data_IF_579862301092
#
_entry.id   IF_579862301092
#
_cell.length_a   1.000
_cell.length_b   1.000
_cell.length_c   1.000
_cell.angle_alpha   90.00
_cell.angle_beta   90.00
_cell.angle_gamma   90.00
#
_symmetry.space_group_name_H-M   'P 1'
#
loop_
_entity.id
_entity.type
_entity.pdbx_description
1 polymer ?
#
# COMPACT_ATOMS: atom_id res chain seq x y z
N UNK A 1 -45.10 -64.79 7.91
CA UNK A 1 -43.79 -64.53 8.30
C UNK A 1 -42.94 -64.02 7.08
N UNK A 2 -41.97 -63.18 7.45
CA UNK A 2 -41.28 -62.21 6.35
C UNK A 2 -40.79 -62.51 5.03
N UNK A 3 -41.21 -61.51 4.11
CA UNK A 3 -39.59 -60.73 3.29
C UNK A 3 -39.48 -59.49 3.18
N UNK A 4 -37.99 -59.62 3.24
CA UNK A 4 -37.57 -58.81 3.11
C UNK A 4 -38.05 -57.32 1.95
N UNK A 5 -37.54 -56.10 1.82
CA UNK A 5 -38.16 -55.48 0.66
C UNK A 5 -36.53 -54.75 0.58
N UNK A 6 -35.47 -54.79 -0.33
CA UNK A 6 -34.23 -54.02 -0.36
C UNK A 6 -34.63 -53.14 -1.50
N UNK A 7 -34.76 -52.09 -0.99
CA UNK A 7 -34.78 -50.88 -2.22
C UNK A 7 -32.72 -50.30 -2.17
N UNK A 8 -32.86 -50.86 -3.13
CA UNK A 8 -31.44 -50.00 -3.66
C UNK A 8 -31.56 -48.35 -4.40
N UNK A 9 -30.87 -47.66 -3.77
CA UNK A 9 -30.44 -46.52 -3.58
C UNK A 9 -29.10 -46.77 -4.93
N UNK A 10 -29.55 -46.87 -6.37
CA UNK A 10 -28.58 -46.10 -6.95
C UNK A 10 -28.05 -44.72 -6.87
N UNK A 11 -26.70 -44.74 -6.14
CA UNK A 11 -26.28 -43.46 -6.04
C UNK A 11 -25.22 -43.08 -7.37
N UNK A 12 -25.21 -41.88 -7.91
CA UNK A 12 -24.85 -41.74 -9.19
C UNK A 12 -23.22 -41.23 -8.80
N UNK A 13 -22.49 -41.87 -8.98
CA UNK A 13 -21.09 -41.15 -9.03
C UNK A 13 -20.60 -39.85 -8.29
N UNK A 14 -20.30 -38.84 -7.56
CA UNK A 14 -20.46 -37.97 -7.34
C UNK A 14 -18.70 -37.48 -8.49
N UNK A 15 -18.88 -36.34 -9.68
CA UNK A 15 -18.02 -36.27 -9.84
C UNK A 15 -16.51 -35.85 -9.25
N UNK A 16 -15.78 -36.67 -9.27
CA UNK A 16 -14.52 -36.06 -8.79
C UNK A 16 -13.76 -35.09 -9.41
N UNK A 17 -14.03 -33.60 -9.78
CA UNK A 17 -13.40 -32.81 -10.27
C UNK A 17 -12.22 -32.45 -9.62
N UNK A 18 -11.35 -33.03 -10.49
CA UNK A 18 -9.87 -32.92 -10.73
C UNK A 18 -9.54 -31.45 -10.50
N UNK A 19 -8.98 -31.18 -9.29
CA UNK A 19 -8.58 -29.91 -8.62
C UNK A 19 -7.34 -30.21 -10.24
N UNK A 20 -7.33 -28.97 -11.31
CA UNK A 20 -6.00 -29.22 -11.79
C UNK A 20 -4.95 -28.94 -11.29
N UNK A 21 -4.19 -28.53 -11.14
CA UNK A 21 -2.81 -28.27 -9.93
C UNK A 21 -2.65 -27.19 -11.03
N UNK A 22 -3.46 -25.79 -10.44
CA UNK A 22 -2.88 -24.35 -11.20
C UNK A 22 -1.46 -24.42 -10.88
N UNK A 23 -0.03 -24.33 -11.69
CA UNK A 23 1.15 -24.12 -11.31
C UNK A 23 1.18 -23.08 -10.85
N UNK A 24 1.53 -22.58 -9.57
CA UNK A 24 1.77 -21.01 -9.14
C UNK A 24 3.13 -20.83 -9.27
N UNK A 25 3.81 -19.39 -9.43
CA UNK A 25 5.04 -19.24 -9.08
C UNK A 25 5.23 -18.70 -7.86
N UNK A 26 6.07 -19.82 -7.29
CA UNK A 26 6.94 -19.18 -6.05
C UNK A 26 8.03 -18.11 -5.89
N UNK A 27 7.60 -16.98 -4.94
CA UNK A 27 8.23 -16.00 -5.31
C UNK A 27 8.93 -15.60 -3.68
N UNK A 28 10.51 -14.64 -3.85
CA UNK A 28 11.01 -14.59 -2.59
C UNK A 28 11.38 -13.19 -2.53
N UNK A 29 10.23 -12.43 -1.98
CA UNK A 29 10.29 -11.15 -1.64
C UNK A 29 11.14 -10.52 -1.05
N UNK A 30 12.53 -9.76 -1.43
CA UNK A 30 13.47 -9.04 -1.38
C UNK A 30 13.22 -7.31 -0.53
N UNK A 31 13.28 -7.03 1.11
CA UNK A 31 13.10 -5.20 1.43
C UNK A 31 14.07 -5.38 1.71
N UNK A 32 14.99 -4.24 0.91
CA UNK A 32 16.47 -3.73 1.10
C UNK A 32 15.77 -2.13 2.46
N UNK A 33 16.70 -2.57 3.28
CA UNK A 33 16.14 -1.18 4.61
C UNK A 33 17.31 -0.03 5.04
N UNK A 34 17.54 0.75 5.24
CA UNK A 34 17.89 1.75 5.85
C UNK A 34 17.75 2.48 6.38
N UNK A 35 17.61 2.64 8.20
CA UNK A 35 16.38 3.85 8.75
C UNK A 35 14.83 4.08 8.16
N UNK A 36 14.77 2.45 8.15
CA UNK A 36 13.06 2.89 7.91
C UNK A 36 12.13 2.53 8.81
N UNK A 37 12.20 2.95 10.11
CA UNK A 37 11.33 2.50 11.40
C UNK A 37 10.19 2.87 11.21
N UNK A 38 10.12 4.25 10.58
CA UNK A 38 8.46 4.49 10.51
C UNK A 38 7.52 3.83 9.33
N UNK A 39 8.51 3.24 8.65
CA UNK A 39 7.67 1.99 7.25
C UNK A 39 7.36 0.92 7.37
N UNK A 40 9.03 -0.26 7.76
CA UNK A 40 8.56 -0.97 7.46
C UNK A 40 8.15 -2.21 7.79
N UNK A 41 7.12 -1.76 9.36
CA UNK A 41 6.33 -2.87 9.44
C UNK A 41 5.45 -2.56 8.81
N UNK A 42 4.59 -1.39 8.33
CA UNK A 42 3.81 -1.11 7.51
C UNK A 42 3.67 -1.60 5.76
N UNK A 43 4.64 -1.55 5.01
CA UNK A 43 5.87 -2.01 4.32
C UNK A 43 5.85 -3.57 4.31
N UNK A 44 6.41 -4.34 5.24
CA UNK A 44 6.60 -5.63 5.49
C UNK A 44 4.46 -6.37 5.24
N UNK A 45 4.29 -5.47 6.46
CA UNK A 45 2.47 -6.29 6.82
C UNK A 45 1.91 -6.09 5.29
N UNK A 46 2.15 -5.39 4.31
CA UNK A 46 1.78 -5.15 2.84
C UNK A 46 1.78 -6.13 2.24
N UNK A 47 3.46 -6.63 2.00
CA UNK A 47 3.72 -7.69 1.15
C UNK A 47 3.08 -8.85 1.48
N UNK A 48 3.46 -9.29 3.11
CA UNK A 48 2.56 -10.43 3.53
C UNK A 48 0.72 -10.39 3.06
N UNK A 49 0.54 -9.43 3.22
CA UNK A 49 -1.24 -9.42 2.58
C UNK A 49 -1.59 -9.84 1.39
N UNK A 50 -0.51 -9.49 0.49
CA UNK A 50 -0.18 -9.84 -0.78
C UNK A 50 -0.73 -11.57 -1.57
N UNK A 51 -1.73 -11.75 -2.41
CA UNK A 51 -2.42 -13.16 -2.21
C UNK A 51 -2.85 -12.96 -3.87
N UNK A 52 -3.04 -14.21 -4.96
CA UNK A 52 -3.30 -14.46 -5.94
C UNK A 52 -3.45 -15.81 -6.07
N UNK A 53 -4.49 -15.68 -7.42
CA UNK A 53 -4.10 -17.42 -8.05
C UNK A 53 -2.72 -18.06 -8.60
N UNK A 54 -2.30 -17.32 -8.72
CA UNK A 54 -0.63 -17.63 -9.86
C UNK A 54 0.40 -17.96 -9.31
N UNK A 55 0.67 -16.95 -7.82
CA UNK A 55 1.13 -17.01 -7.23
C UNK A 55 1.53 -17.60 -5.77
N UNK A 56 2.58 -17.80 -5.12
CA UNK A 56 2.84 -18.31 -3.97
C UNK A 56 3.98 -16.85 -3.32
N UNK A 57 3.98 -16.47 -2.16
CA UNK A 57 4.88 -16.10 -1.26
C UNK A 57 5.53 -16.66 -0.72
N UNK A 58 6.57 -17.23 -0.55
CA UNK A 58 7.01 -18.58 0.09
C UNK A 58 8.54 -17.69 1.10
N UNK A 59 9.04 -16.47 1.04
CA UNK A 59 9.60 -15.93 2.21
C UNK A 59 9.46 -14.40 1.67
N UNK A 60 10.06 -13.37 2.65
CA UNK A 60 10.18 -11.77 2.61
C UNK A 60 11.38 -11.71 3.59
N UNK A 61 12.72 -11.61 2.45
CA UNK A 61 13.62 -11.49 3.23
C UNK A 61 13.89 -10.14 3.40
N UNK A 62 14.00 -9.39 4.33
CA UNK A 62 14.46 -8.29 4.97
C UNK A 62 15.96 -7.87 5.03
N UNK A 63 16.96 -7.26 4.48
CA UNK A 63 17.88 -7.17 4.77
C UNK A 63 18.25 -5.37 5.72
N UNK A 64 18.46 -5.40 6.27
CA UNK A 64 18.65 -4.04 7.42
C UNK A 64 20.24 -3.82 7.44
N UNK A 65 20.55 -2.57 6.26
CA UNK A 65 22.30 -2.27 6.01
C UNK A 65 22.47 -0.92 6.84
N UNK A 66 22.84 -1.24 8.16
CA UNK A 66 23.62 -0.30 8.73
C UNK A 66 22.79 0.45 9.71
N UNK A 67 21.67 -0.03 10.08
CA UNK A 67 20.20 0.66 10.87
C UNK A 67 20.79 1.21 11.69
N UNK A 68 20.56 2.52 12.56
CA UNK A 68 20.66 2.73 13.83
C UNK A 68 19.69 3.33 14.44
N UNK A 69 18.44 3.16 13.93
CA UNK A 69 16.97 3.48 14.34
C UNK A 69 16.23 2.06 14.56
N UNK A 70 15.36 2.27 15.08
CA UNK A 70 14.41 0.58 15.01
C UNK A 70 14.31 -0.14 14.05
N UNK A 71 14.44 0.03 12.84
CA UNK A 71 14.28 -0.67 11.91
C UNK A 71 14.60 -2.28 12.53
N UNK A 72 15.75 -2.83 12.98
CA UNK A 72 16.06 -3.87 13.12
C UNK A 72 15.24 -4.66 14.04
N UNK A 73 15.10 -3.99 15.18
CA UNK A 73 13.85 -4.51 16.28
C UNK A 73 12.34 -4.75 15.83
N UNK A 74 12.01 -4.09 14.52
CA UNK A 74 10.41 -3.84 14.34
C UNK A 74 10.72 -4.94 13.52
N UNK A 75 11.72 -5.81 12.69
CA UNK A 75 11.80 -6.42 11.82
C UNK A 75 11.66 -7.70 12.47
N UNK A 76 12.25 -7.75 13.31
CA UNK A 76 13.01 -9.00 14.70
C UNK A 76 11.54 -9.46 15.12
N UNK A 77 10.75 -8.18 15.76
CA UNK A 77 9.37 -8.62 16.48
C UNK A 77 8.72 -9.21 15.49
N UNK A 78 8.40 -9.15 14.42
CA UNK A 78 7.68 -9.57 12.82
C UNK A 78 7.90 -10.67 13.21
N UNK A 79 9.43 -10.91 12.12
CA UNK A 79 9.71 -12.87 12.48
C UNK A 79 9.64 -13.34 12.96
N UNK A 80 9.95 -13.25 14.42
CA UNK A 80 9.10 -13.71 15.98
C UNK A 80 7.36 -14.43 15.67
N UNK A 81 6.85 -13.64 14.88
CA UNK A 81 5.61 -14.19 14.97
C UNK A 81 4.86 -14.35 13.20
N UNK A 82 5.55 -14.69 11.93
CA UNK A 82 5.42 -14.50 11.08
C UNK A 82 6.87 -15.60 10.43
N UNK A 83 7.08 -16.78 10.04
CA UNK A 83 7.99 -17.98 9.84
C UNK A 83 8.28 -17.43 8.34
N UNK A 84 7.46 -16.70 7.46
CA UNK A 84 8.03 -16.60 6.14
C UNK A 84 8.98 -15.17 6.26
N UNK A 85 8.92 -14.60 7.41
CA UNK A 85 10.16 -13.52 7.26
C UNK A 85 11.37 -13.42 7.68
N UNK A 86 12.24 -13.01 6.87
CA UNK A 86 13.75 -13.59 7.38
C UNK A 86 14.44 -11.90 7.42
N UNK A 87 15.52 -11.88 8.60
CA UNK A 87 15.75 -10.50 8.50
C UNK A 87 17.29 -11.03 8.56
N UNK A 88 17.84 -9.88 7.85
CA UNK A 88 19.85 -10.37 7.61
C UNK A 88 20.12 -9.01 7.70
N UNK A 89 21.29 -8.81 8.32
CA UNK A 89 21.50 -7.65 9.51
C UNK A 89 23.19 -7.41 8.84
N UNK A 90 23.39 -5.86 7.94
CA UNK A 90 24.51 -5.83 7.65
C UNK A 90 25.48 -5.06 9.31
N UNK A 91 25.79 -4.90 9.50
CA UNK A 91 26.33 -3.76 10.91
C UNK A 91 26.63 -2.78 10.40
N UNK A 92 27.62 -2.39 8.72
CA UNK A 92 28.11 -1.30 8.08
C UNK A 92 27.13 -1.08 6.95
N UNK A 93 27.22 0.20 6.82
CA UNK A 93 26.38 -0.04 5.17
C UNK A 93 27.14 0.75 4.04
N UNK A 94 27.39 -0.56 3.52
CA UNK A 94 27.92 -1.47 2.09
C UNK A 94 27.03 -0.74 0.67
N UNK A 95 26.18 -0.36 1.05
CA UNK A 95 25.53 0.40 -0.50
C UNK A 95 24.09 -0.83 -0.67
N UNK A 96 23.37 -0.14 -1.35
CA UNK A 96 21.69 -0.99 -1.76
C UNK A 96 22.34 -2.13 -2.31
N UNK A 97 23.14 -2.18 -3.50
CA UNK A 97 23.67 -3.48 -4.21
C UNK A 97 24.52 -4.74 -3.17
N UNK A 98 25.26 -4.06 -1.74
CA UNK A 98 25.32 -5.36 -0.88
C UNK A 98 24.32 -6.04 -0.81
N UNK A 99 23.30 -4.91 -0.26
CA UNK A 99 21.92 -5.55 0.55
C UNK A 99 21.41 -6.42 -0.82
N UNK A 100 21.46 -5.98 -1.77
CA UNK A 100 21.06 -7.12 -3.08
C UNK A 100 21.21 -8.18 -3.24
N UNK A 101 22.70 -8.29 -2.96
CA UNK A 101 23.53 -9.46 -3.58
C UNK A 101 23.74 -10.42 -2.27
N UNK A 102 23.32 -9.95 -1.20
CA UNK A 102 22.79 -10.52 0.12
C UNK A 102 21.57 -11.23 -0.52
N UNK A 103 20.50 -10.57 -0.44
CA UNK A 103 19.01 -11.34 -0.55
C UNK A 103 19.24 -12.00 -1.84
N UNK A 104 19.79 -12.12 -3.11
CA UNK A 104 19.92 -12.74 -3.82
C UNK A 104 20.49 -14.34 -3.53
N UNK A 105 21.53 -14.25 -2.89
CA UNK A 105 22.38 -15.51 -2.00
C UNK A 105 21.44 -16.09 -0.84
N UNK A 106 20.47 -15.43 -0.24
CA UNK A 106 19.42 -16.41 0.18
C UNK A 106 18.07 -16.58 -0.61
N UNK A 107 17.79 -15.73 -1.49
CA UNK A 107 16.36 -15.86 -2.41
C UNK A 107 16.78 -17.93 -2.33
N UNK A 108 14.70 -18.39 -2.71
CA UNK A 108 15.32 -20.03 -3.24
C UNK A 108 14.27 -20.20 -3.88
N UNK A 109 13.28 -18.56 -4.35
CA UNK A 109 12.16 -19.23 -5.10
C UNK A 109 12.71 -19.27 -6.70
N UNK A 110 11.66 -19.54 -7.45
CA UNK A 110 11.92 -19.51 -8.85
C UNK A 110 12.37 -17.91 -9.30
N UNK A 111 11.01 -17.14 -8.53
CA UNK A 111 11.15 -15.37 -8.90
C UNK A 111 11.36 -14.69 -7.90
N UNK A 112 12.38 -14.24 -7.97
CA UNK A 112 12.83 -12.87 -6.57
C UNK A 112 12.21 -11.35 -7.24
N UNK A 113 11.21 -10.85 -5.75
CA UNK A 113 10.93 -9.95 -6.12
C UNK A 113 11.83 -8.38 -5.09
N UNK A 114 11.77 -7.20 -5.50
CA UNK A 114 12.63 -6.00 -5.05
C UNK A 114 11.64 -5.19 -4.77
N UNK A 115 11.60 -4.70 -3.27
CA UNK A 115 10.64 -3.59 -3.13
C UNK A 115 11.24 -2.99 -1.93
N UNK A 116 10.75 -1.52 -2.07
CA UNK A 116 11.94 -0.99 -1.18
C UNK A 116 11.37 -0.72 -0.14
N UNK A 117 11.54 -0.91 1.40
CA UNK A 117 10.96 -0.11 2.43
C UNK A 117 10.42 0.79 2.76
N UNK A 118 9.74 1.55 1.53
CA UNK A 118 8.99 2.68 1.63
C UNK A 118 8.20 2.86 0.85
N UNK A 119 8.04 1.49 -0.15
CA UNK A 119 6.91 1.79 -1.05
C UNK A 119 5.52 0.24 -0.43
N UNK A 120 4.22 1.00 -0.69
CA UNK A 120 3.00 0.24 -0.26
C UNK A 120 2.57 -0.63 -1.64
N UNK A 121 2.43 -1.88 -2.07
CA UNK A 121 1.35 -2.45 -2.54
C UNK A 121 0.31 -2.45 -2.37
N UNK A 122 -0.12 -2.07 -3.74
CA UNK A 122 -1.61 -2.30 -3.94
C UNK A 122 -2.02 -3.96 -3.73
N UNK A 123 -3.55 -4.16 -3.43
CA UNK A 123 -4.05 -5.32 -3.13
C UNK A 123 -3.58 -6.35 -3.93
N UNK A 124 -3.36 -6.58 -5.10
CA UNK A 124 -2.95 -7.43 -5.91
C UNK A 124 -1.67 -7.33 -6.75
N UNK A 125 -1.04 -5.86 -6.24
CA UNK A 125 0.01 -5.39 -7.44
C UNK A 125 1.42 -6.92 -7.50
N UNK A 126 1.44 -7.48 -6.18
CA UNK A 126 2.87 -8.22 -6.74
C UNK A 126 2.22 -9.75 -7.14
N UNK A 127 0.60 -9.75 -7.35
CA UNK A 127 0.04 -11.23 -8.18
C UNK A 127 0.51 -10.54 -9.98
N UNK A 128 -0.29 -9.40 -10.03
CA UNK A 128 0.40 -8.84 -11.63
C UNK A 128 1.70 -8.54 -11.81
N UNK A 129 2.36 -8.70 -10.73
CA UNK A 129 3.82 -8.05 -10.88
C UNK A 129 4.42 -9.48 -11.86
N UNK A 130 4.19 -10.85 -11.16
CA UNK A 130 4.50 -12.32 -10.85
C UNK A 130 3.87 -13.13 -11.77
N UNK A 131 2.44 -12.87 -12.23
CA UNK A 131 1.80 -13.68 -13.04
C UNK A 131 2.31 -13.68 -14.23
N UNK A 132 3.10 -13.13 -14.99
CA UNK A 132 3.66 -13.07 -16.32
C UNK A 132 4.92 -13.84 -15.87
N UNK A 133 5.32 -14.77 -14.83
CA UNK A 133 6.94 -15.83 -15.18
C UNK A 133 5.83 -16.96 -15.57
N UNK A 134 4.41 -17.62 -15.19
CA UNK A 134 3.88 -18.54 -16.28
C UNK A 134 4.96 -18.59 -17.77
N UNK A 135 4.74 -18.08 -18.02
CA UNK A 135 5.68 -17.52 -19.53
C UNK A 135 7.30 -17.67 -19.07
N UNK A 136 7.21 -19.09 -20.08
CA UNK A 136 9.26 -18.99 -19.44
C UNK A 136 9.78 -17.80 -20.47
N UNK A 137 9.81 -17.40 -21.51
CA UNK A 137 10.33 -16.51 -22.12
C UNK A 137 10.40 -15.04 -21.15
N UNK A 138 9.51 -14.69 -20.47
CA UNK A 138 9.79 -13.59 -19.53
C UNK A 138 11.01 -13.73 -18.34
N UNK A 139 11.62 -13.20 -18.58
CA UNK A 139 12.39 -13.10 -17.50
C UNK A 139 12.46 -11.70 -16.61
N UNK A 140 11.86 -10.90 -16.72
CA UNK A 140 11.90 -9.89 -15.64
C UNK A 140 10.83 -8.53 -16.09
N UNK A 141 10.05 -8.59 -14.81
CA UNK A 141 8.64 -7.38 -15.26
C UNK A 141 8.82 -6.24 -14.01
N UNK A 142 7.90 -5.41 -14.35
CA UNK A 142 8.14 -3.81 -13.22
C UNK A 142 6.75 -3.90 -13.33
N UNK A 143 6.37 -3.41 -11.62
CA UNK A 143 5.40 -2.61 -11.79
C UNK A 143 5.20 -0.92 -11.87
N UNK A 144 4.13 -0.16 -11.99
CA UNK A 144 3.70 0.75 -11.99
C UNK A 144 3.77 1.76 -10.70
N UNK A 145 4.64 2.47 -10.17
CA UNK A 145 5.12 3.69 -9.38
C UNK A 145 4.27 4.54 -9.32
N UNK A 146 2.76 4.77 -8.11
CA UNK A 146 2.01 6.51 -7.99
C UNK A 146 2.40 6.58 -7.09
N UNK A 147 2.89 8.23 -7.12
CA UNK A 147 3.61 9.17 -5.68
C UNK A 147 2.33 9.29 -4.95
N UNK A 148 2.09 9.16 -3.97
CA UNK A 148 1.17 9.94 -3.29
C UNK A 148 1.68 11.32 -2.48
N UNK A 149 2.48 11.93 -3.09
CA UNK A 149 2.87 13.45 -2.78
C UNK A 149 1.47 14.70 -2.88
N UNK A 150 1.60 15.65 -2.36
CA UNK A 150 0.67 16.37 -2.59
C UNK A 150 0.87 17.03 -4.08
N UNK A 151 -0.73 16.68 -4.95
CA UNK A 151 0.32 17.53 -6.46
C UNK A 151 -0.26 19.18 -6.37
N UNK A 152 -0.38 19.16 -5.04
CA UNK A 152 -1.29 20.99 -5.39
C UNK A 152 0.45 21.77 -4.97
N UNK A 153 1.23 20.93 -5.17
CA UNK A 153 3.32 21.67 -4.48
C UNK A 153 3.86 21.55 -5.26
N UNK A 154 4.90 22.46 -5.98
CA UNK A 154 5.74 22.24 -6.90
C UNK A 154 6.29 21.03 -6.98
N UNK A 155 6.69 20.61 -5.67
CA UNK A 155 7.55 19.20 -5.67
C UNK A 155 6.55 18.25 -5.86
N UNK A 156 5.34 18.11 -5.27
CA UNK A 156 4.55 16.85 -5.77
C UNK A 156 4.09 16.59 -7.55
N UNK A 157 3.76 18.56 -8.11
CA UNK A 157 3.89 18.26 -9.45
C UNK A 157 4.84 17.23 -10.09
N UNK A 158 6.41 17.81 -9.81
CA UNK A 158 7.48 17.88 -10.46
C UNK A 158 6.96 15.93 -10.44
N UNK A 159 7.59 15.82 -9.20
CA UNK A 159 7.09 13.78 -8.92
C UNK A 159 5.97 13.50 -9.77
N UNK A 160 4.77 14.06 -9.54
CA UNK A 160 4.17 13.01 -10.28
C UNK A 160 4.19 13.02 -12.06
N UNK A 161 4.70 14.19 -12.39
CA UNK A 161 4.83 14.45 -13.90
C UNK A 161 5.87 13.37 -13.98
N UNK A 162 7.08 13.56 -13.42
CA UNK A 162 8.37 12.07 -13.55
C UNK A 162 7.58 10.62 -13.84
N UNK A 163 6.43 10.34 -12.91
CA UNK A 163 6.14 9.05 -12.53
C UNK A 163 4.83 8.61 -13.46
N UNK A 164 4.33 10.08 -14.07
CA UNK A 164 3.20 9.91 -15.44
C UNK A 164 4.21 9.74 -16.62
N UNK A 165 5.27 10.05 -16.57
CA UNK A 165 6.27 10.04 -17.90
C UNK A 165 7.05 8.85 -18.13
N UNK A 166 7.31 8.07 -16.65
CA UNK A 166 7.76 7.06 -16.71
C UNK A 166 6.83 5.96 -17.02
N UNK A 167 5.50 5.72 -16.65
CA UNK A 167 4.47 5.18 -16.94
C UNK A 167 4.66 4.76 -18.65
N UNK A 168 4.09 6.02 -19.02
CA UNK A 168 4.14 6.60 -20.83
C UNK A 168 5.15 5.59 -21.54
N UNK A 169 6.22 6.28 -21.00
CA UNK A 169 7.62 5.56 -21.82
C UNK A 169 7.86 3.78 -21.30
N UNK A 170 7.11 3.53 -20.21
CA UNK A 170 7.69 1.92 -19.90
C UNK A 170 6.28 1.16 -20.41
N UNK A 171 5.59 1.74 -21.26
CA UNK A 171 4.55 1.45 -21.91
C UNK A 171 4.73 1.05 -23.65
N UNK A 172 5.98 1.74 -24.19
CA UNK A 172 6.42 2.12 -25.23
C UNK A 172 7.25 0.96 -25.28
N UNK A 173 8.33 1.17 -24.53
CA UNK A 173 9.54 0.16 -24.04
C UNK A 173 9.82 0.22 -22.71
N UNK A 174 9.98 -1.38 -22.22
CA UNK A 174 9.91 -1.37 -21.40
C UNK A 174 11.19 -0.90 -20.15
N UNK A 175 10.61 -0.31 -19.03
CA UNK A 175 11.55 0.62 -18.40
C UNK A 175 10.83 0.12 -17.02
N UNK A 176 11.85 -0.62 -16.22
CA UNK A 176 11.67 -0.82 -14.97
C UNK A 176 11.83 -0.69 -13.47
N UNK A 177 11.45 -0.33 -12.84
CA UNK A 177 11.84 0.99 -11.72
C UNK A 177 11.02 0.84 -10.78
N UNK A 178 11.18 0.74 -9.45
CA UNK A 178 10.54 0.80 -8.27
C UNK A 178 10.44 -0.10 -7.56
N UNK A 179 9.70 -1.17 -8.11
CA UNK A 179 9.21 -2.60 -7.64
C UNK A 179 9.20 -3.36 -9.05
N UNK A 180 10.38 -4.46 -9.29
CA UNK A 180 11.13 -5.88 -10.13
C UNK A 180 10.47 -6.82 -9.83
N UNK A 181 10.18 -7.44 -10.50
CA UNK A 181 10.30 -8.85 -10.05
C UNK A 181 10.84 -9.55 -11.34
N UNK A 182 11.81 -10.60 -10.94
CA UNK A 182 12.60 -11.59 -12.13
C UNK A 182 13.05 -13.06 -11.86
N UNK A 183 13.34 -13.50 -12.80
CA UNK A 183 13.96 -14.83 -12.71
C UNK A 183 14.98 -14.64 -11.28
N UNK A 184 15.36 -15.59 -10.88
CA UNK A 184 16.18 -15.96 -10.02
C UNK A 184 16.91 -17.14 -10.41
N UNK A 185 17.89 -15.75 -11.78
CA UNK A 185 18.99 -17.14 -12.20
C UNK A 185 20.85 -16.14 -12.45
N UNK A 186 20.26 -14.90 -11.59
CA UNK A 186 21.73 -13.96 -11.57
C UNK A 186 22.36 -14.43 -10.25
N UNK A 187 23.37 -14.29 -10.42
CA UNK A 187 24.16 -14.13 -8.66
C UNK A 187 24.20 -13.04 -7.91
N UNK A 188 24.47 -11.89 -8.68
CA UNK A 188 24.24 -10.45 -7.97
C UNK A 188 24.72 -9.61 -9.18
N UNK A 189 25.01 -8.88 -8.52
CA UNK A 189 24.82 -7.03 -9.52
C UNK A 189 26.38 -6.51 -8.68
N UNK A 190 26.94 -5.82 -9.61
CA UNK A 190 27.97 -4.88 -9.61
C UNK A 190 27.41 -4.21 -8.38
N UNK A 191 28.68 -4.29 -7.37
CA UNK A 191 28.57 -3.51 -5.99
C UNK A 191 28.69 -2.07 -5.81
N UNK A 192 29.17 -1.78 -7.19
CA UNK A 192 29.22 -0.09 -7.29
C UNK A 192 28.32 0.69 -8.25
N UNK A 193 27.18 -0.31 -8.59
CA UNK A 193 26.33 0.23 -8.99
C UNK A 193 25.05 1.52 -8.10
N UNK A 194 24.38 2.13 -8.64
CA UNK A 194 23.68 2.96 -8.11
C UNK A 194 22.47 2.79 -8.47
N UNK A 195 22.24 2.09 -9.54
CA UNK A 195 20.50 2.22 -10.25
C UNK A 195 20.72 1.00 -10.23
N UNK A 196 20.14 -0.21 -8.94
CA UNK A 196 19.81 -1.55 -9.52
C UNK A 196 18.81 -2.30 -10.47
N UNK A 197 18.09 -2.19 -10.45
CA UNK A 197 16.64 -2.10 -11.72
C UNK A 197 17.45 -2.16 -13.32
N UNK A 198 18.12 -0.98 -13.68
CA UNK A 198 18.87 -1.46 -14.31
C UNK A 198 20.15 -2.11 -15.00
N UNK A 199 20.63 -2.88 -14.11
CA UNK A 199 21.83 -3.36 -14.09
C UNK A 199 21.05 -5.03 -13.87
N UNK A 200 20.31 -5.27 -13.03
CA UNK A 200 19.42 -6.17 -13.38
C UNK A 200 18.65 -6.70 -14.79
N UNK A 201 18.11 -5.20 -15.08
CA UNK A 201 17.45 -5.65 -16.61
C UNK A 201 18.44 -5.60 -17.26
N UNK A 202 19.76 -5.28 -17.32
CA UNK A 202 20.76 -5.70 -18.29
C UNK A 202 21.39 -7.02 -18.53
N UNK A 203 21.16 -7.65 -17.22
CA UNK A 203 21.82 -8.87 -17.24
C UNK A 203 20.65 -9.75 -17.46
N UNK A 204 19.73 -9.64 -17.50
CA UNK A 204 18.58 -9.88 -17.62
C UNK A 204 18.25 -10.47 -18.93
N UNK A 205 18.47 -9.69 -19.77
CA UNK A 205 18.53 -9.04 -21.26
C UNK A 205 19.19 -9.83 -21.93
N UNK A 206 20.54 -9.73 -21.47
CA UNK A 206 22.14 -10.48 -22.05
C UNK A 206 21.73 -12.13 -21.81
N UNK A 207 21.15 -12.43 -21.19
CA UNK A 207 20.25 -13.93 -21.00
C UNK A 207 19.31 -14.55 -21.76
N UNK A 208 18.78 -13.27 -22.97
CA UNK A 208 18.27 -13.23 -23.65
C UNK A 208 16.65 -13.78 -23.26
N UNK A 209 15.99 -13.35 -22.09
CA UNK A 209 14.80 -12.86 -21.63
C UNK A 209 14.39 -11.88 -22.14
N UNK A 210 13.18 -11.71 -22.25
CA UNK A 210 12.30 -10.84 -22.18
C UNK A 210 11.53 -9.66 -20.95
N UNK A 211 11.67 -8.72 -21.04
CA UNK A 211 11.49 -7.44 -20.05
C UNK A 211 9.77 -7.29 -20.31
N UNK A 212 8.57 -7.07 -19.42
CA UNK A 212 7.71 -7.04 -19.45
C UNK A 212 7.25 -5.47 -18.64
N UNK A 213 6.59 -4.59 -18.29
CA UNK A 213 5.84 -3.43 -17.89
C UNK A 213 4.46 -4.08 -17.57
N UNK A 214 4.23 -3.94 -16.26
CA UNK A 214 2.74 -4.22 -15.94
C UNK A 214 2.23 -3.19 -15.12
N UNK A 215 1.25 -2.35 -16.33
CA UNK A 215 1.22 -0.80 -15.31
C UNK A 215 -0.32 -1.36 -14.21
N UNK A 216 -0.65 -2.72 -13.73
CA UNK A 216 -1.90 -3.29 -13.39
C UNK A 216 -1.24 -3.67 -11.54
N UNK A 217 0.32 -3.10 -11.92
CA UNK A 217 1.01 -3.98 -10.63
C UNK A 217 1.05 -2.03 -9.65
N UNK A 218 0.53 -2.05 -9.43
CA UNK A 218 0.76 -0.71 -9.01
C UNK A 218 1.06 -0.73 -7.73
N UNK A 219 2.04 0.44 -7.15
CA UNK A 219 2.98 0.59 -5.87
C UNK A 219 2.84 2.23 -5.34
N UNK A 220 2.31 2.28 -4.35
CA UNK A 220 2.85 3.81 -3.94
C UNK A 220 3.95 4.35 -3.31
N UNK A 221 4.84 5.23 -3.78
CA UNK A 221 5.61 5.28 -2.90
C UNK A 221 5.76 7.02 -3.02
N UNK A 222 6.40 7.57 -2.41
CA UNK A 222 6.46 8.93 -1.86
C UNK A 222 7.79 9.29 -2.21
N UNK A 223 7.91 10.66 -3.56
CA UNK A 223 8.93 11.37 -3.34
C UNK A 223 9.41 12.36 -2.76
N UNK A 224 10.91 13.03 -2.90
CA UNK A 224 11.11 14.12 -2.41
C UNK A 224 10.60 15.52 -2.31
N UNK A 225 10.11 15.96 -0.82
CA UNK A 225 9.27 17.24 -0.91
C UNK A 225 9.97 18.95 -0.78
N UNK A 226 11.38 18.74 -1.21
CA UNK A 226 12.81 19.69 -0.98
C UNK A 226 13.08 19.54 -2.76
N UNK A 227 13.18 20.75 -3.40
CA UNK A 227 14.33 20.66 -4.54
C UNK A 227 15.88 20.44 -4.29
N UNK A 228 16.11 20.27 -3.32
CA UNK A 228 17.05 20.25 -2.69
C UNK A 228 17.71 18.32 -3.23
N UNK A 229 16.46 18.11 -2.35
CA UNK A 229 16.69 16.49 -2.50
C UNK A 229 16.27 15.78 -3.86
N UNK A 230 15.20 16.53 -4.68
CA UNK A 230 15.26 16.30 -5.50
C UNK A 230 16.10 16.16 -6.53
N UNK A 231 17.07 17.66 -6.59
CA UNK A 231 18.69 17.55 -7.61
C UNK A 231 19.42 16.08 -7.24
N UNK A 232 19.67 16.07 -5.48
CA UNK A 232 20.49 15.29 -5.27
C UNK A 232 19.98 13.79 -5.96
N UNK A 233 18.57 13.27 -5.76
CA UNK A 233 18.08 12.01 -5.74
C UNK A 233 18.44 11.99 -7.62
N UNK A 234 18.15 12.93 -8.48
CA UNK A 234 18.04 12.83 -9.73
C UNK A 234 19.34 12.86 -10.77
N UNK A 235 20.10 13.66 -9.55
CA UNK A 235 21.76 13.85 -9.99
C UNK A 235 22.55 12.35 -9.90
N UNK A 236 22.16 11.52 -8.62
CA UNK A 236 22.53 10.27 -8.74
C UNK A 236 22.35 9.32 -9.59
N UNK A 237 20.78 9.02 -10.06
CA UNK A 237 20.02 8.15 -10.78
C UNK A 237 20.82 8.71 -12.29
N UNK A 238 20.70 10.02 -12.90
CA UNK A 238 21.39 10.07 -14.14
C UNK A 238 22.96 9.87 -13.91
N UNK A 239 23.57 9.83 -13.26
CA UNK A 239 25.14 9.59 -13.03
C UNK A 239 25.27 8.14 -12.91
N UNK A 240 24.86 6.93 -12.01
CA UNK A 240 24.54 5.85 -12.19
C UNK A 240 24.23 5.20 -13.45
N UNK A 241 23.25 6.12 -14.27
CA UNK A 241 22.58 5.63 -15.72
C UNK A 241 24.06 5.52 -16.52
N UNK A 242 24.88 7.03 -16.42
CA UNK A 242 26.06 6.97 -17.32
C UNK A 242 27.12 5.47 -17.34
N UNK A 243 27.18 5.45 -15.65
CA UNK A 243 27.80 4.01 -15.56
C UNK A 243 27.62 2.53 -16.18
N UNK A 244 26.29 2.48 -15.70
CA UNK A 244 25.44 0.70 -16.39
C UNK A 244 25.56 1.49 -18.09
N UNK A 245 25.29 2.22 -18.45
CA UNK A 245 26.22 2.45 -20.06
C UNK A 245 27.18 2.25 -20.47
N UNK A 246 28.18 2.54 -19.67
CA UNK A 246 29.58 2.91 -19.93
C UNK A 246 30.37 1.09 -19.62
N UNK A 247 29.63 0.12 -18.68
CA UNK A 247 29.99 -0.81 -18.22
C UNK A 247 29.50 -2.02 -18.57
N UNK A 248 28.02 -2.08 -18.85
CA UNK A 248 26.93 -3.11 -19.22
C UNK A 248 26.62 -2.65 -20.83
N UNK A 249 26.95 -1.93 -21.46
CA UNK A 249 26.81 -1.75 -22.90
C UNK A 249 25.10 -1.36 -23.17
N UNK A 250 24.35 -1.07 -21.34
CA UNK A 250 22.57 -0.90 -21.53
C UNK A 250 22.46 0.69 -21.44
N UNK A 251 21.41 0.69 -22.69
CA UNK A 251 21.06 2.35 -22.23
C UNK A 251 19.85 2.34 -22.31
N UNK A 252 19.00 2.89 -20.58
CA UNK A 252 17.43 2.63 -19.91
C UNK A 252 16.71 3.59 -21.15
N UNK A 253 15.83 3.72 -21.63
CA UNK A 253 14.61 4.20 -22.46
C UNK A 253 14.55 5.54 -22.17
N UNK A 254 14.49 6.30 -20.95
CA UNK A 254 14.38 7.86 -20.16
C UNK A 254 15.56 8.39 -20.99
N UNK A 255 16.76 7.66 -20.93
CA UNK A 255 17.88 8.54 -21.01
C UNK A 255 17.75 9.08 -22.67
N UNK A 256 16.82 8.89 -23.50
CA UNK A 256 16.75 9.75 -24.79
C UNK A 256 15.33 10.61 -24.53
N UNK A 257 16.25 11.72 -25.36
CA UNK A 257 15.19 12.93 -25.13
C UNK A 257 13.76 12.94 -25.81
N UNK A 258 13.71 12.72 -27.50
CA UNK A 258 12.65 12.27 -28.38
C UNK A 258 11.78 11.62 -27.69
N UNK A 259 11.80 10.29 -27.38
CA UNK A 259 10.55 9.63 -26.17
C UNK A 259 9.76 10.70 -25.29
N UNK A 260 10.71 11.09 -24.70
CA UNK A 260 10.27 12.11 -23.30
C UNK A 260 9.55 13.38 -23.45
N UNK A 261 10.10 13.67 -25.02
CA UNK A 261 9.73 15.55 -25.52
C UNK A 261 8.22 15.29 -25.92
N UNK A 262 7.55 13.70 -26.95
CA UNK A 262 6.95 13.53 -26.98
C UNK A 262 5.58 12.76 -26.11
N UNK A 263 6.31 12.48 -25.18
CA UNK A 263 4.90 12.42 -23.71
C UNK A 263 4.57 13.50 -23.26
N UNK A 264 5.85 14.03 -23.22
CA UNK A 264 5.22 15.48 -22.13
C UNK A 264 4.13 16.33 -23.23
N UNK A 265 4.48 16.29 -25.02
CA UNK A 265 3.08 16.85 -25.33
C UNK A 265 2.02 16.19 -25.55
N UNK A 266 2.08 14.41 -25.04
CA UNK A 266 0.82 13.77 -24.97
C UNK A 266 0.47 13.83 -23.55
N UNK A 267 1.00 14.77 -22.86
CA UNK A 267 0.17 15.29 -21.37
C UNK A 267 -0.23 16.41 -20.85
N UNK A 268 -0.10 17.08 -22.20
CA UNK A 268 -0.26 18.65 -22.16
C UNK A 268 -1.74 18.79 -20.86
N UNK A 269 -3.17 18.29 -20.70
CA UNK A 269 -4.27 18.19 -19.79
C UNK A 269 -3.09 18.53 -18.36
N UNK A 270 -2.28 17.71 -17.83
CA UNK A 270 -1.69 17.25 -16.66
C UNK A 270 -0.34 18.67 -16.92
N UNK A 271 0.02 19.20 -17.95
CA UNK A 271 1.81 19.76 -18.03
C UNK A 271 1.17 21.32 -18.30
N UNK A 272 0.56 21.80 -19.10
CA UNK A 272 -0.24 22.64 -19.32
C UNK A 272 -1.80 23.27 -19.21
N UNK A 273 -2.46 22.74 -17.77
CA UNK A 273 -4.11 22.38 -17.86
C UNK A 273 -4.27 23.88 -16.99
N UNK A 274 -2.61 24.28 -16.60
CA UNK A 274 -3.81 25.87 -16.10
C UNK A 274 -1.75 26.49 -16.32
N UNK A 275 -2.41 27.93 -16.03
CA UNK A 275 -0.56 28.79 -16.29
C UNK A 275 0.31 28.36 -15.23
N UNK A 276 -0.15 28.01 -13.99
CA UNK A 276 0.36 28.05 -12.87
C UNK A 276 1.10 26.03 -13.48
N UNK A 277 0.03 24.77 -13.46
CA UNK A 277 1.02 24.07 -13.62
C UNK A 277 1.99 24.26 -14.81
N UNK A 278 1.72 24.54 -15.82
CA UNK A 278 2.79 24.96 -16.79
C UNK A 278 3.76 25.74 -16.40
N UNK A 279 4.00 26.79 -14.92
CA UNK A 279 4.97 27.25 -14.70
C UNK A 279 5.52 26.11 -14.03
N UNK A 280 4.71 25.04 -13.38
CA UNK A 280 5.82 24.14 -12.52
C UNK A 280 6.14 23.15 -13.41
N UNK A 281 5.90 22.80 -14.17
CA UNK A 281 6.61 21.98 -15.85
C UNK A 281 7.84 22.58 -15.75
N UNK A 282 7.84 23.71 -16.26
CA UNK A 282 8.96 24.74 -16.48
C UNK A 282 9.77 24.33 -15.30
N UNK A 283 9.60 24.72 -14.12
CA UNK A 283 10.47 24.18 -13.24
C UNK A 283 10.57 22.62 -13.00
N UNK A 284 10.06 21.81 -13.20
CA UNK A 284 10.59 20.29 -13.31
C UNK A 284 11.57 19.76 -13.90
N UNK A 285 11.29 20.46 -15.72
CA UNK A 285 12.33 19.90 -16.42
C UNK A 285 13.15 20.81 -16.19
N UNK A 286 13.25 22.22 -15.79
CA UNK A 286 14.70 23.38 -15.56
C UNK A 286 15.31 22.54 -14.31
N UNK A 287 15.01 21.72 -13.47
CA UNK A 287 15.46 21.40 -12.04
C UNK A 287 15.75 19.79 -12.81
N UNK A 288 15.66 18.98 -13.84
CA UNK A 288 16.09 17.98 -14.19
C UNK A 288 17.49 17.98 -15.14
N UNK A 289 17.11 19.07 -15.83
CA UNK A 289 17.95 19.91 -16.83
C UNK A 289 19.30 19.81 -15.94
N UNK A 290 19.04 20.67 -14.85
CA UNK A 290 20.18 20.94 -13.94
C UNK A 290 21.01 19.59 -13.17
N UNK A 291 20.42 18.61 -12.90
CA UNK A 291 20.34 17.32 -12.22
C UNK A 291 21.37 16.51 -12.95
N UNK A 292 20.56 16.81 -14.38
CA UNK A 292 21.78 15.82 -15.10
C UNK A 292 22.56 16.18 -15.65
N UNK A 293 23.19 17.78 -15.65
CA UNK A 293 24.36 18.68 -16.23
C UNK A 293 25.24 18.29 -14.46
N UNK A 294 24.86 18.35 -13.65
CA UNK A 294 25.80 17.70 -12.32
C UNK A 294 26.29 16.52 -12.00
N UNK A 295 25.10 15.29 -12.73
CA UNK A 295 25.39 14.12 -12.57
C UNK A 295 26.44 13.53 -13.61
N UNK A 296 26.16 14.06 -14.87
CA UNK A 296 27.12 14.27 -15.81
C UNK A 296 28.98 14.96 -15.74
N UNK A 297 29.10 15.79 -14.85
CA UNK A 297 29.92 16.63 -13.92
C UNK A 297 30.59 15.24 -13.40
N UNK A 298 29.75 14.78 -12.45
CA UNK A 298 30.41 13.81 -11.51
C UNK A 298 30.83 13.04 -11.97
N UNK A 299 30.22 11.98 -12.95
CA UNK A 299 30.37 10.90 -13.77
C UNK A 299 31.85 11.11 -14.32
N UNK A 300 32.08 12.38 -15.10
CA UNK A 300 33.30 12.65 -15.88
C UNK A 300 34.65 13.04 -14.52
N UNK A 301 34.53 13.71 -13.52
CA UNK A 301 35.07 13.44 -12.43
C UNK A 301 35.52 11.97 -11.33
N UNK A 302 34.94 10.49 -12.22
CA UNK A 302 35.17 9.75 -10.96
C UNK A 302 34.44 9.66 -9.97
N UNK A 303 33.10 10.35 -9.18
CA UNK A 303 33.07 10.89 -8.27
C UNK A 303 32.07 9.51 -8.11
N UNK A 304 32.15 8.90 -6.67
CA UNK A 304 31.64 7.55 -6.13
C UNK A 304 30.12 8.17 -5.85
N UNK A 305 28.62 7.52 -6.12
CA UNK A 305 27.55 7.52 -5.30
C UNK A 305 27.18 6.26 -5.04
N UNK A 306 27.63 5.25 -5.21
CA UNK A 306 27.60 3.35 -4.72
C UNK A 306 26.96 3.67 -3.04
N UNK A 307 27.28 4.65 -2.37
CA UNK A 307 26.62 5.28 -1.02
C UNK A 307 25.74 5.75 -1.14
N UNK A 308 24.81 5.58 -0.51
CA UNK A 308 23.11 6.47 -1.00
C UNK A 308 23.40 6.89 0.01
N UNK A 309 23.33 8.40 -0.49
CA UNK A 309 22.88 9.27 0.72
C UNK A 309 21.46 9.77 0.70
N UNK A 310 21.45 9.46 1.97
CA UNK A 310 19.84 9.56 2.42
C UNK A 310 19.17 10.72 2.01
N UNK A 311 17.95 10.77 1.69
CA UNK A 311 17.10 11.91 1.19
C UNK A 311 16.47 11.62 2.29
N UNK A 312 16.26 12.17 3.02
CA UNK A 312 15.45 12.36 4.39
C UNK A 312 14.05 12.42 4.28
N UNK A 313 13.81 13.34 3.30
CA UNK A 313 12.42 13.62 3.07
C UNK A 313 11.15 12.93 2.43
N UNK A 314 11.69 11.64 1.90
CA UNK A 314 11.29 10.73 1.94
C UNK A 314 10.98 9.51 2.98
N UNK A 315 11.50 9.57 4.08
CA UNK A 315 11.27 8.45 5.31
C UNK A 315 10.14 8.93 5.90
N UNK A 316 9.55 9.81 5.89
CA UNK A 316 8.69 10.38 6.83
C UNK A 316 7.21 10.26 6.19
N UNK A 317 6.41 8.83 5.52
CA UNK A 317 5.42 8.85 4.67
C UNK A 317 4.20 9.54 5.42
N UNK A 318 4.48 10.31 6.64
CA UNK A 318 3.19 11.13 7.36
C UNK A 318 3.18 12.71 7.59
N UNK A 319 4.43 12.94 7.23
CA UNK A 319 5.41 14.38 6.79
C UNK A 319 4.72 14.83 5.70
N UNK A 320 3.23 15.60 6.13
CA UNK A 320 2.70 15.87 4.45
C UNK A 320 1.62 15.75 4.48
N UNK A 321 0.79 14.67 5.51
CA UNK A 321 -0.34 14.12 5.47
C UNK A 321 -1.48 15.31 5.75
N UNK A 322 -2.04 15.67 4.54
CA UNK A 322 -3.67 16.00 4.47
C UNK A 322 -3.88 14.86 3.69
N UNK A 323 -4.18 13.47 3.90
CA UNK A 323 -5.15 12.88 3.74
C UNK A 323 -4.37 12.04 2.46
N UNK A 324 -3.16 11.10 2.87
CA UNK A 324 -2.80 9.90 1.82
C UNK A 324 -4.40 9.20 1.94
N UNK A 325 -5.10 9.18 0.82
CA UNK A 325 -6.03 8.67 0.45
C UNK A 325 -5.92 7.15 0.14
N UNK A 326 -6.13 6.46 0.63
CA UNK A 326 -6.69 4.93 0.17
C UNK A 326 -7.95 5.10 -0.67
N UNK A 327 -7.88 4.55 -2.26
CA UNK A 327 -8.57 4.50 -2.97
C UNK A 327 -9.48 3.49 -2.36
N UNK A 328 -10.18 3.32 -1.04
CA UNK A 328 -10.80 2.29 -1.06
C UNK A 328 -12.28 2.27 -1.72
N UNK A 329 -12.26 1.30 -2.71
CA UNK A 329 -13.71 1.12 -3.53
C UNK A 329 -15.09 0.46 -2.48
N UNK A 330 -14.66 0.20 -1.30
CA UNK A 330 -15.39 -0.29 0.06
C UNK A 330 -15.94 0.66 0.44
N UNK A 331 -17.31 0.58 0.47
CA UNK A 331 -18.16 1.25 1.79
C UNK A 331 -18.44 0.68 3.15
N UNK A 332 -18.18 1.56 4.01
CA UNK A 332 -18.28 0.67 5.35
C UNK A 332 -19.85 1.75 5.94
N UNK A 333 -21.05 1.09 6.78
CA UNK A 333 -21.68 1.48 7.15
C UNK A 333 -21.64 1.25 8.62
N UNK A 334 -20.91 2.14 9.54
CA UNK A 334 -21.14 1.96 11.10
C UNK A 334 -22.67 2.31 11.87
N UNK A 335 -22.76 1.69 12.77
CA UNK A 335 -23.70 1.91 13.58
C UNK A 335 -23.54 2.18 14.81
N UNK A 336 -23.92 3.12 15.02
CA UNK A 336 -23.80 3.20 16.73
C UNK A 336 -24.18 3.77 17.61
N UNK A 337 -25.21 3.15 18.82
CA UNK A 337 -25.81 3.37 19.73
C UNK A 337 -25.33 3.92 20.63
N UNK A 338 -26.15 4.73 21.61
CA UNK A 338 -25.48 5.60 22.18
C UNK A 338 -26.19 5.37 24.28
N UNK A 339 -25.61 5.58 24.78
CA UNK A 339 -25.67 4.69 26.04
C UNK A 339 -25.53 5.77 26.66
N UNK A 340 -26.35 6.03 28.24
CA UNK A 340 -26.51 6.90 29.22
C UNK A 340 -25.89 6.43 30.30
N UNK A 341 -25.05 6.55 31.22
CA UNK A 341 -24.49 5.98 32.46
C UNK A 341 -25.15 6.61 33.15
N UNK A 342 -25.80 5.29 34.07
CA UNK A 342 -27.49 5.36 34.93
C UNK A 342 -28.84 5.20 34.45
N UNK A 343 -29.20 4.01 33.26
CA UNK A 343 -30.04 3.61 33.22
C UNK A 343 -30.38 3.10 33.93
N UNK A 344 -31.95 2.97 34.25
CA UNK A 344 -32.65 2.36 35.20
C UNK A 344 -33.82 1.46 34.54
N UNK A 345 -33.72 0.70 33.13
CA UNK A 345 -34.23 0.18 31.95
C UNK A 345 -35.78 -0.42 32.47
N UNK A 346 -36.62 1.08 32.82
CA UNK A 346 -38.26 0.61 33.08
C UNK A 346 -38.68 1.10 32.22
N UNK A 347 -40.51 0.54 31.60
CA UNK A 347 -40.78 1.33 30.29
C UNK A 347 -40.92 2.34 30.29
N UNK A 348 -41.27 3.60 31.25
CA UNK A 348 -41.58 4.67 31.16
C UNK A 348 -40.48 5.41 31.40
N UNK A 349 -39.13 4.80 32.17
CA UNK A 349 -37.77 5.34 31.82
C UNK A 349 -37.16 5.37 30.24
N UNK A 350 -37.64 4.44 29.71
CA UNK A 350 -37.12 3.84 28.62
C UNK A 350 -37.35 5.13 27.19
N UNK A 351 -38.07 5.35 26.94
CA UNK A 351 -38.64 6.49 26.32
C UNK A 351 -37.78 7.66 26.60
N UNK A 352 -37.78 8.14 27.65
CA UNK A 352 -37.31 9.38 28.41
C UNK A 352 -35.73 9.11 28.09
N UNK A 353 -35.08 8.42 28.08
CA UNK A 353 -33.35 7.73 28.16
C UNK A 353 -33.27 7.90 26.61
N UNK A 354 -34.37 7.41 25.83
CA UNK A 354 -33.50 7.44 24.41
C UNK A 354 -33.93 9.01 24.00
N UNK A 355 -34.74 9.63 24.17
CA UNK A 355 -34.98 11.15 23.78
C UNK A 355 -33.67 11.67 24.62
N UNK A 356 -33.20 11.84 25.43
CA UNK A 356 -32.02 12.10 26.35
C UNK A 356 -30.92 11.84 25.58
N UNK A 357 -30.42 10.63 25.18
CA UNK A 357 -29.98 9.60 24.32
C UNK A 357 -29.49 10.43 22.36
N UNK A 358 -30.86 10.49 21.72
CA UNK A 358 -31.17 11.57 20.77
C UNK A 358 -30.71 12.98 21.13
N UNK A 359 -30.58 13.35 21.95
CA UNK A 359 -30.38 15.04 22.60
C UNK A 359 -29.44 14.93 22.53
N UNK A 360 -28.32 14.10 23.25
CA UNK A 360 -26.67 13.84 23.33
C UNK A 360 -26.26 13.27 21.72
N UNK A 361 -26.80 12.95 21.39
CA UNK A 361 -26.06 12.61 20.01
C UNK A 361 -25.79 13.51 18.79
N UNK A 362 -27.58 14.59 19.31
CA UNK A 362 -27.27 15.60 18.48
C UNK A 362 -26.70 16.77 18.75
N UNK A 363 -26.16 16.97 20.13
CA UNK A 363 -25.21 17.99 20.56
C UNK A 363 -23.83 17.67 20.31
N UNK A 364 -23.64 16.60 20.21
CA UNK A 364 -22.26 15.70 20.02
C UNK A 364 -22.07 16.13 18.00
N UNK A 365 -23.13 15.69 17.57
CA UNK A 365 -22.99 15.50 16.20
C UNK A 365 -22.03 16.69 15.19
N UNK A 366 -22.23 18.04 15.34
CA UNK A 366 -20.90 19.25 14.83
C UNK A 366 -19.61 18.38 15.09
N UNK A 367 -19.50 18.45 16.45
CA UNK A 367 -18.15 18.41 17.00
C UNK A 367 -17.35 16.91 16.10
N UNK A 368 -18.20 15.63 16.25
CA UNK A 368 -18.03 14.66 15.53
C UNK A 368 -17.84 14.57 14.15
N UNK A 369 -18.89 15.60 13.26
CA UNK A 369 -19.00 15.83 11.57
C UNK A 369 -17.05 16.70 11.73
N UNK A 370 -16.89 17.47 12.80
CA UNK A 370 -15.32 18.44 12.08
C UNK A 370 -14.64 17.52 12.19
N UNK A 371 -14.27 16.10 12.89
CA UNK A 371 -13.21 14.95 12.86
C UNK A 371 -13.66 13.82 12.09
N UNK A 372 -14.53 13.82 11.45
CA UNK A 372 -14.94 12.86 10.31
C UNK A 372 -14.36 13.54 8.74
N UNK A 373 -14.73 12.76 7.51
CA UNK A 373 -14.16 13.76 6.45
C UNK A 373 -14.99 14.18 5.75
N UNK A 374 -15.02 15.00 4.91
CA UNK A 374 -15.90 15.77 4.10
C UNK A 374 -17.11 14.36 3.62
N UNK A 375 -16.75 13.94 2.67
CA UNK A 375 -17.05 13.37 2.12
C UNK A 375 -17.69 11.72 2.65
N UNK A 376 -17.52 11.61 3.76
CA UNK A 376 -17.96 11.02 5.28
C UNK A 376 -19.17 11.35 5.63
N UNK A 377 -20.73 11.04 5.45
CA UNK A 377 -21.77 11.05 6.11
C UNK A 377 -21.92 10.45 7.73
N UNK A 378 -22.45 11.12 8.38
CA UNK A 378 -22.66 11.02 9.68
C UNK A 378 -23.92 11.74 10.29
N UNK A 379 -24.98 10.64 10.51
CA UNK A 379 -26.30 11.22 10.45
C UNK A 379 -26.94 10.61 12.17
N UNK A 380 -27.84 11.33 12.84
CA UNK A 380 -28.63 10.62 13.75
C UNK A 380 -30.11 9.80 13.25
N UNK A 381 -29.98 8.76 13.54
CA UNK A 381 -31.64 7.78 12.81
C UNK A 381 -31.60 7.06 13.80
N UNK A 382 -32.82 8.02 14.02
CA UNK A 382 -34.15 7.72 15.68
C UNK A 382 -33.40 7.69 17.02
N UNK A 383 -33.95 6.82 17.81
CA UNK A 383 -33.63 6.93 19.35
C UNK A 383 -32.00 6.66 19.55
N UNK A 384 -31.30 7.49 19.85
CA UNK A 384 -30.15 7.20 20.48
C UNK A 384 -29.42 6.66 19.60
N UNK A 385 -29.57 6.49 18.32
CA UNK A 385 -28.72 5.61 16.89
C UNK A 385 -28.35 6.76 16.07
N UNK A 386 -26.68 6.25 16.41
CA UNK A 386 -26.59 7.50 14.60
C UNK A 386 -25.78 6.44 13.88
N UNK A 387 -25.46 6.86 12.46
CA UNK A 387 -24.87 5.42 11.49
C UNK A 387 -24.24 6.70 10.52
N UNK A 388 -22.80 6.21 10.31
CA UNK A 388 -21.52 6.42 9.53
C UNK A 388 -21.92 6.09 8.53
N UNK A 389 -21.62 6.72 7.36
CA UNK A 389 -21.02 5.85 5.99
C UNK A 389 -20.15 6.74 5.08
N UNK A 390 -18.82 5.69 5.62
CA UNK A 390 -17.56 5.97 5.76
C UNK A 390 -17.57 5.16 4.28
N UNK A 391 -16.19 5.70 3.43
CA UNK A 391 -15.39 5.41 2.63
C UNK A 391 -13.63 4.29 2.90
N UNK A 392 -14.32 3.16 3.69
CA UNK A 392 -12.79 2.28 3.75
C UNK A 392 -13.52 1.11 3.83
N UNK A 393 -12.36 0.52 3.68
CA UNK A 393 -12.86 -1.44 4.41
C UNK A 393 -13.00 -1.52 5.82
N UNK A 394 -13.33 -2.92 6.31
CA UNK A 394 -13.92 -3.38 7.63
C UNK A 394 -12.39 -2.67 8.35
N UNK A 395 -11.20 -2.91 8.29
CA UNK A 395 -10.18 -2.36 9.35
C UNK A 395 -9.94 -0.38 9.59
N UNK A 396 -10.12 -0.03 8.32
CA UNK A 396 -10.49 1.11 8.25
C UNK A 396 -11.73 1.76 9.28
N UNK A 397 -12.81 1.20 8.96
CA UNK A 397 -14.15 1.53 9.43
C UNK A 397 -14.31 1.41 11.39
N UNK A 398 -13.44 0.18 11.86
CA UNK A 398 -12.88 -0.34 13.19
C UNK A 398 -12.33 1.37 13.83
N UNK A 399 -11.04 1.71 12.78
CA UNK A 399 -10.35 2.86 13.54
C UNK A 399 -11.32 3.89 13.27
N UNK A 400 -12.08 4.45 12.74
CA UNK A 400 -13.20 5.66 12.54
C UNK A 400 -14.34 5.49 14.04
N UNK A 401 -14.77 4.06 13.90
CA UNK A 401 -15.62 3.57 15.12
C UNK A 401 -14.88 4.25 16.48
N UNK A 402 -13.72 2.93 16.81
CA UNK A 402 -13.15 3.80 18.34
C UNK A 402 -12.82 5.06 18.52
N UNK A 403 -12.22 5.93 17.28
CA UNK A 403 -12.53 7.36 17.39
C UNK A 403 -13.11 7.72 17.74
N UNK A 404 -14.17 7.67 17.39
CA UNK A 404 -15.82 8.31 17.76
C UNK A 404 -16.37 7.57 18.92
N UNK A 405 -16.06 6.37 19.36
CA UNK A 405 -16.36 5.64 20.89
C UNK A 405 -15.77 6.79 21.39
N UNK A 406 -13.93 7.21 21.61
CA UNK A 406 -13.30 7.84 22.18
C UNK A 406 -13.78 9.22 22.70
N UNK A 407 -14.37 10.11 21.43
CA UNK A 407 -14.49 11.18 21.34
C UNK A 407 -16.24 11.43 22.35
N UNK A 408 -16.83 10.46 22.43
CA UNK A 408 -18.57 10.21 22.99
C UNK A 408 -18.22 10.03 24.52
N UNK A 409 -17.16 9.42 24.30
CA UNK A 409 -16.49 8.57 26.10
C UNK A 409 -16.25 9.83 26.63
N UNK A 410 -15.19 10.52 25.75
CA UNK A 410 -14.32 11.79 26.34
C UNK A 410 -15.15 12.79 26.62
N UNK A 411 -16.41 13.30 26.12
CA UNK A 411 -17.43 14.00 26.19
C UNK A 411 -18.17 14.10 26.94
N UNK A 412 -18.60 15.43 27.81
CA UNK A 412 -19.45 15.59 29.27
C UNK A 412 -20.65 16.50 28.75
N UNK A 413 -21.72 15.80 28.18
CA UNK A 413 -23.13 16.59 27.56
C UNK A 413 -24.40 16.71 28.81
N UNK A 414 -24.38 17.89 28.48
CA UNK A 414 -25.74 18.54 29.42
C UNK A 414 -26.98 18.47 28.91
N UNK A 415 -28.29 17.58 29.60
CA UNK A 415 -29.34 16.95 28.75
C UNK A 415 -30.86 17.63 29.84
N UNK A 416 -31.57 17.70 29.14
CA UNK A 416 -33.15 17.88 29.68
C UNK A 416 -33.07 19.27 30.27
N UNK A 417 -34.02 19.57 30.86
CA UNK A 417 -34.58 21.14 30.92
C UNK A 417 -34.33 21.78 32.18
N UNK A 418 -33.17 20.62 33.27
CA UNK A 418 -32.58 20.87 34.27
C UNK A 418 -31.36 21.20 34.14
N UNK A 419 -30.65 20.89 32.57
CA UNK A 419 -29.17 21.15 32.46
C UNK A 419 -28.63 20.00 33.30
N UNK A 420 -29.09 18.71 33.17
CA UNK A 420 -28.32 17.49 34.06
C UNK A 420 -26.91 17.34 33.12
N UNK A 421 -26.03 17.03 34.13
CA UNK A 421 -24.47 16.52 33.31
C UNK A 421 -24.28 15.25 33.36
N UNK A 422 -24.86 14.75 32.14
CA UNK A 422 -24.56 12.81 31.61
C UNK A 422 -23.24 12.71 30.92
N UNK A 423 -22.53 11.69 31.24
CA UNK A 423 -21.87 10.80 30.61
C UNK A 423 -22.33 10.06 29.39
N UNK A 424 -21.82 9.31 28.43
CA UNK A 424 -22.30 8.61 27.51
C UNK A 424 -21.03 8.06 27.01
N UNK A 425 -21.62 6.55 26.73
CA UNK A 425 -20.59 5.33 25.67
C UNK A 425 -21.41 5.03 24.56
N UNK A 426 -20.72 4.74 23.85
CA UNK A 426 -21.56 4.17 22.35
C UNK A 426 -21.14 2.74 22.18
N UNK A 427 -22.06 1.99 21.84
CA UNK A 427 -21.49 0.77 21.49
C UNK A 427 -21.92 0.85 19.70
N UNK A 428 -20.77 -0.04 18.88
CA UNK A 428 -21.23 0.15 17.70
C UNK A 428 -21.10 -1.18 16.94
N UNK A 429 -21.39 -1.59 15.53
CA UNK A 429 -21.28 -2.44 14.61
C UNK A 429 -21.10 -1.78 13.11
N UNK A 430 -20.10 -2.51 12.55
CA UNK A 430 -20.15 -2.12 11.42
C UNK A 430 -20.25 -3.58 10.57
N UNK A 431 -20.86 -2.63 8.99
CA UNK A 431 -20.94 -3.63 8.05
C UNK A 431 -20.14 -2.76 6.50
N UNK A 432 -19.63 -3.46 5.91
CA UNK A 432 -18.62 -3.41 5.15
C UNK A 432 -19.40 -3.66 3.39
N UNK A 433 -19.39 -3.24 2.44
CA UNK A 433 -20.06 -3.14 1.11
C UNK A 433 -18.81 -3.27 0.47
N UNK A 434 -18.43 -4.27 0.14
CA UNK A 434 -17.09 -4.76 -1.11
C UNK A 434 -17.45 -3.86 -2.44
N UNK A 435 -17.18 -3.62 -3.09
CA UNK A 435 -17.81 -3.14 -4.76
C UNK A 435 -17.77 -4.48 -5.29
N UNK A 436 -18.86 -4.44 -6.39
CA UNK A 436 -19.31 -5.17 -7.71
C UNK A 436 -18.43 -6.33 -7.94
N UNK A 437 -18.10 -7.72 -7.88
CA UNK A 437 -17.60 -8.47 -8.34
C UNK A 437 -17.92 -8.54 -10.49
N UNK A 438 -17.19 -9.14 -11.09
CA UNK A 438 -17.41 -8.82 -12.38
C UNK A 438 -18.73 -9.33 -12.69
N UNK A 439 -19.26 -10.41 -11.82
CA UNK A 439 -20.57 -11.12 -12.43
C UNK A 439 -21.86 -9.95 -11.60
N UNK A 440 -21.58 -9.19 -11.07
CA UNK A 440 -22.70 -8.40 -10.69
C UNK A 440 -22.92 -8.69 -9.27
N UNK A 441 -22.55 -9.55 -8.44
CA UNK A 441 -22.67 -10.17 -7.09
C UNK A 441 -21.93 -8.99 -6.13
N UNK A 442 -22.70 -8.41 -5.27
CA UNK A 442 -22.25 -7.84 -4.13
C UNK A 442 -21.29 -8.68 -2.95
N UNK A 443 -20.24 -8.50 -2.53
CA UNK A 443 -19.87 -9.12 -1.37
C UNK A 443 -20.09 -8.43 0.01
N UNK A 444 -20.67 -8.99 0.82
CA UNK A 444 -20.64 -8.45 2.14
C UNK A 444 -20.00 -8.80 3.37
N UNK A 445 -19.12 -8.23 3.97
CA UNK A 445 -18.14 -8.39 5.35
C UNK A 445 -18.64 -7.77 6.03
N UNK A 446 -18.46 -8.38 7.56
CA UNK A 446 -19.11 -7.67 8.52
C UNK A 446 -19.00 -9.11 9.89
N UNK A 447 -18.56 -8.25 11.10
CA UNK A 447 -18.58 -9.50 12.37
C UNK A 447 -19.53 -9.81 12.37
N UNK A 448 -20.57 -11.16 11.99
CA UNK A 448 -21.56 -11.81 12.27
C UNK A 448 -20.95 -12.24 13.80
N UNK A 449 -21.20 -11.97 14.80
CA UNK A 449 -21.66 -12.71 16.39
C UNK A 449 -19.99 -11.93 17.35
N UNK A 450 -20.08 -10.96 17.88
CA UNK A 450 -19.46 -10.91 19.30
C UNK A 450 -19.97 -11.74 20.25
N UNK A 451 -19.61 -12.56 20.60
CA UNK A 451 -19.97 -13.16 21.99
C UNK A 451 -20.41 -12.55 23.48
N UNK A 452 -20.43 -11.04 23.27
CA UNK A 452 -20.98 -10.30 24.56
C UNK A 452 -22.57 -9.94 24.15
N UNK A 453 -22.97 -10.18 22.53
CA UNK A 453 -23.88 -9.82 22.63
C UNK A 453 -25.07 -11.05 22.43
N UNK A 454 -24.02 -12.44 22.31
CA UNK A 454 -25.15 -13.22 22.42
C UNK A 454 -25.46 -13.51 24.34
N UNK A 455 -24.50 -13.26 25.38
CA UNK A 455 -25.10 -12.97 26.56
C UNK A 455 -25.83 -12.10 26.79
N UNK A 456 -25.97 -11.00 26.42
CA UNK A 456 -26.78 -10.30 26.50
C UNK A 456 -28.21 -10.42 25.84
N UNK A 457 -28.13 -11.41 24.43
CA UNK A 457 -29.60 -11.74 24.14
C UNK A 457 -30.14 -12.75 25.35
N UNK A 458 -29.07 -13.48 25.90
CA UNK A 458 -29.56 -14.62 26.43
C UNK A 458 -29.78 -14.53 27.69
N UNK A 459 -29.61 -13.44 28.42
CA UNK A 459 -30.43 -12.70 29.54
C UNK A 459 -31.53 -12.39 29.23
N UNK A 460 -32.02 -11.30 27.81
CA UNK A 460 -33.51 -11.10 27.77
C UNK A 460 -34.18 -12.40 27.77
N UNK A 461 -33.69 -13.30 27.22
CA UNK A 461 -34.67 -14.87 27.04
C UNK A 461 -35.06 -15.80 28.17
N UNK A 462 -34.42 -15.43 29.35
CA UNK A 462 -34.90 -16.10 30.35
C UNK A 462 -35.85 -15.56 31.71
N UNK A 463 -37.09 -15.37 30.92
CA UNK A 463 -38.22 -15.08 31.90
C UNK A 463 -39.19 -16.09 31.54
#
# INVERSE_FOLDING_TARGET
MATKVENGSQSMPVDDQLEEDVKRVGCSIGIMAYNEEANIARTVHAVLAQQGPSILIEEVVVVASGCTDRTVPIVSEIAEKEPRVHLYVQEKREGKASAINLFLKKATSEVAVLIGADVIPEEYAIENLCSPFLNPEIGMTGGRPVPVNNPNTLMGHAVHLLWRLHDRVARAHAKLGEVIAFRNVISGIPTNSAVDEISIQALISQLGYKLEYRPESVVYNKGPLTVRDFLKQRRRIYAGHLKVRAQQNYEASTMKIGPIVEQVIATRDFTLGSPKQALWTAGAIAMEGIARLQGYYDFRRNRDHHIWQMVDTTKDLEAGQHKVRRICNAQSVIVFRVILEGAEGSDVNREREDREATEVARKLLPTLKAKIRKEDKLSVNGPGIMTAVIRAEQSGAEIVAERIKKLVEGATVHVGLRNRQVRATVAYSSLTFASKAPNGQMVVSGPLYDEAMAQALAEESGN
#
